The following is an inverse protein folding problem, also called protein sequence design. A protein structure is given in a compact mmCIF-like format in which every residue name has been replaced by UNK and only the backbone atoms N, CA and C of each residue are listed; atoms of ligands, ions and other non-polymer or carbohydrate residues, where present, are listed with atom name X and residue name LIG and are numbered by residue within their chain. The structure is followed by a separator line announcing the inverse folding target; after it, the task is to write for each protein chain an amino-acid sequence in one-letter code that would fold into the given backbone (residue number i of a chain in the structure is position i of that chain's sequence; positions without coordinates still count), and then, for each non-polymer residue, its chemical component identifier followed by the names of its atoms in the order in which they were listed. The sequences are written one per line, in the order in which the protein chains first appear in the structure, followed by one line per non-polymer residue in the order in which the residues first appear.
data_IF_126432937480
#
_entry.id   IF_126432937480
#
_cell.length_a   1.000
_cell.length_b   1.000
_cell.length_c   1.000
_cell.angle_alpha   90.00
_cell.angle_beta   90.00
_cell.angle_gamma   90.00
#
_symmetry.space_group_name_H-M   'P 1'
#
loop_
_entity.id
_entity.type
_entity.pdbx_description
1 polymer ?
#
# COMPACT_ATOMS: atom_id res chain seq x y z
N UNK A 1 6.33 8.27 25.20
CA UNK A 1 7.04 7.24 24.34
C UNK A 1 7.26 7.47 22.76
N UNK A 2 9.08 7.03 23.33
CA UNK A 2 9.76 7.00 22.22
C UNK A 2 8.99 5.95 20.60
N UNK A 3 8.71 7.10 19.82
CA UNK A 3 8.34 6.16 18.38
C UNK A 3 9.75 5.51 17.93
N UNK A 4 9.71 3.77 17.96
CA UNK A 4 10.52 3.30 17.48
C UNK A 4 10.38 4.21 15.80
N UNK A 5 11.91 4.84 15.90
CA UNK A 5 11.50 4.84 14.72
C UNK A 5 13.22 3.98 13.75
N UNK A 6 11.77 2.99 12.92
CA UNK A 6 12.48 1.82 11.88
C UNK A 6 13.10 2.87 11.14
N UNK A 7 13.99 3.11 10.99
CA UNK A 7 14.77 3.88 9.43
C UNK A 7 14.37 2.90 8.33
N UNK A 8 12.73 3.03 8.18
CA UNK A 8 11.91 2.85 7.20
C UNK A 8 12.39 3.94 5.90
N UNK A 9 13.08 3.17 4.91
CA UNK A 9 13.58 4.25 3.55
C UNK A 9 12.00 3.99 2.85
N UNK A 10 11.86 5.69 2.86
CA UNK A 10 10.87 6.48 2.26
C UNK A 10 10.87 5.79 0.95
N UNK A 11 9.33 5.51 0.17
CA UNK A 11 9.47 5.33 -1.08
C UNK A 11 10.09 5.93 -1.85
N UNK A 12 10.55 4.65 -3.13
CA UNK A 12 11.42 5.02 -4.24
C UNK A 12 11.39 4.56 -5.21
N UNK A 13 11.81 4.52 -6.44
CA UNK A 13 11.54 3.90 -7.82
C UNK A 13 12.20 2.46 -7.75
N UNK A 14 12.82 1.83 -6.53
CA UNK A 14 13.23 0.57 -6.51
C UNK A 14 12.49 0.00 -5.40
N UNK A 15 11.99 0.38 -4.53
CA UNK A 15 11.73 -0.54 -3.34
C UNK A 15 10.18 -0.23 -3.04
N UNK A 16 9.08 -0.22 -3.82
CA UNK A 16 7.81 -0.58 -3.82
C UNK A 16 7.54 -1.52 -2.81
N UNK A 17 7.56 -2.97 -3.45
CA UNK A 17 7.44 -4.38 -2.86
C UNK A 17 7.50 -4.31 -1.36
N UNK A 18 8.72 -4.02 -1.06
CA UNK A 18 9.06 -3.41 1.04
C UNK A 18 8.89 -2.47 1.28
N UNK A 19 8.20 -1.73 0.74
CA UNK A 19 8.14 -0.12 1.21
C UNK A 19 6.49 -0.85 1.73
N UNK A 20 5.82 -1.59 0.88
CA UNK A 20 4.69 -1.61 1.09
C UNK A 20 4.10 -2.65 2.05
N UNK A 21 5.11 -3.77 2.62
CA UNK A 21 5.04 -4.61 3.62
C UNK A 21 5.41 -3.78 4.54
N UNK A 22 6.80 -2.79 4.86
CA UNK A 22 6.54 -2.35 6.06
C UNK A 22 5.32 -1.18 6.41
N UNK A 23 5.31 -0.28 5.15
CA UNK A 23 4.00 0.63 5.78
C UNK A 23 2.75 -0.26 6.30
N UNK A 24 2.57 -1.52 5.15
CA UNK A 24 1.56 -2.45 6.25
C UNK A 24 2.00 -2.87 7.63
N UNK A 25 3.02 -3.57 7.86
CA UNK A 25 3.02 -2.97 9.56
C UNK A 25 2.99 -1.96 10.40
N UNK A 26 3.08 -0.46 9.76
CA UNK A 26 3.65 0.73 10.51
C UNK A 26 1.42 1.09 10.58
N UNK A 27 0.89 0.73 9.50
CA UNK A 27 -0.87 0.76 9.52
C UNK A 27 -1.00 -0.11 10.61
N UNK A 28 -0.66 -1.28 10.64
CA UNK A 28 -1.72 -2.70 11.69
C UNK A 28 -1.02 -2.43 13.23
N UNK A 29 0.45 -1.63 13.44
CA UNK A 29 0.59 -1.42 14.80
C UNK A 29 -0.32 0.21 15.22
N UNK A 30 -0.33 0.88 14.45
CA UNK A 30 -1.36 2.13 14.37
C UNK A 30 -3.01 2.10 14.67
N UNK A 31 -3.27 0.89 13.94
CA UNK A 31 -4.80 0.38 14.00
C UNK A 31 -5.45 1.01 12.81
N UNK A 32 -4.87 1.20 11.89
CA UNK A 32 -5.62 1.87 10.60
C UNK A 32 -5.42 0.94 9.46
N UNK A 33 -5.01 0.04 9.22
CA UNK A 33 -4.58 -0.88 8.03
C UNK A 33 -6.01 -1.18 7.62
N UNK A 34 -7.10 -1.42 8.45
CA UNK A 34 -8.00 -1.97 7.90
C UNK A 34 -9.19 -0.72 7.20
N UNK A 35 -8.91 0.52 7.58
CA UNK A 35 -9.25 1.28 6.97
C UNK A 35 -8.89 1.79 5.67
N UNK A 36 -7.46 1.48 5.47
CA UNK A 36 -6.59 1.22 3.95
C UNK A 36 -6.82 0.38 2.92
N UNK A 37 -7.49 -0.84 3.83
CA UNK A 37 -7.92 -1.89 2.89
C UNK A 37 -9.55 -1.86 3.19
N UNK A 38 -10.02 -1.04 2.88
CA UNK A 38 -11.76 -0.66 3.44
C UNK A 38 -12.18 -2.05 3.73
N UNK A 39 -11.71 -2.63 5.05
CA UNK A 39 -12.33 -3.18 5.45
C UNK A 39 -13.36 -2.81 6.91
N UNK A 40 -12.91 -1.26 7.30
CA UNK A 40 -13.83 -0.69 8.03
C UNK A 40 -14.60 0.59 7.57
N UNK A 41 -15.93 0.51 7.92
CA UNK A 41 -16.31 1.67 7.35
C UNK A 41 -17.34 2.85 8.50
N UNK A 42 -17.14 4.46 7.75
CA UNK A 42 -17.47 5.23 8.93
C UNK A 42 -18.75 4.90 9.72
N UNK A 43 -18.28 4.84 11.12
CA UNK A 43 -19.94 4.69 11.86
C UNK A 43 -20.77 5.07 11.36
N UNK A 44 -22.29 4.90 11.61
CA UNK A 44 -23.63 5.84 11.08
C UNK A 44 -23.69 6.42 12.74
N UNK A 45 -23.96 7.72 12.94
CA UNK A 45 -24.16 8.04 13.91
C UNK A 45 -25.40 8.67 14.20
N UNK A 46 -26.41 8.26 15.36
CA UNK A 46 -27.90 8.38 15.54
C UNK A 46 -27.86 10.19 16.33
N UNK A 47 -28.70 10.70 16.19
CA UNK A 47 -28.82 12.08 16.87
C UNK A 47 -28.92 11.81 18.28
N UNK A 48 -27.64 12.21 19.35
CA UNK A 48 -28.02 12.28 20.58
C UNK A 48 -27.54 11.19 21.13
N UNK A 49 -26.96 9.88 20.43
CA UNK A 49 -26.06 8.67 20.66
C UNK A 49 -24.45 8.98 20.97
N UNK A 50 -23.66 9.26 22.25
CA UNK A 50 -22.99 9.94 22.83
C UNK A 50 -22.15 8.56 22.44
N UNK A 51 -22.12 7.39 22.00
CA UNK A 51 -21.67 6.07 22.44
C UNK A 51 -20.82 6.03 20.42
N UNK A 52 -21.88 6.57 19.94
CA UNK A 52 -21.45 6.75 18.31
C UNK A 52 -20.69 7.77 17.80
N UNK A 53 -20.92 8.94 18.42
CA UNK A 53 -20.46 10.06 18.19
C UNK A 53 -18.71 9.51 18.86
N UNK A 54 -18.62 8.70 19.97
CA UNK A 54 -17.25 8.62 20.48
C UNK A 54 -16.58 7.46 19.58
N UNK A 55 -16.95 6.70 18.84
CA UNK A 55 -16.71 5.89 17.95
C UNK A 55 -16.21 6.72 16.16
N UNK A 56 -16.97 7.57 15.77
CA UNK A 56 -17.14 8.18 14.89
C UNK A 56 -15.49 9.35 15.13
N UNK A 57 -15.27 9.74 16.45
CA UNK A 57 -14.18 10.30 16.67
C UNK A 57 -12.53 9.53 16.47
N UNK A 58 -12.87 8.33 16.76
CA UNK A 58 -11.65 7.52 16.89
C UNK A 58 -11.41 6.74 15.52
N UNK A 59 -12.53 6.42 14.70
CA UNK A 59 -12.56 6.28 13.38
C UNK A 59 -11.88 7.74 12.43
N UNK A 60 -12.09 8.70 12.73
CA UNK A 60 -11.57 10.13 11.88
C UNK A 60 -10.17 10.24 12.10
N UNK A 61 -10.09 9.84 13.70
CA UNK A 61 -8.69 9.83 13.90
C UNK A 61 -7.75 9.01 13.55
N UNK A 62 -8.07 7.86 13.31
CA UNK A 62 -7.18 6.66 12.64
C UNK A 62 -7.30 7.04 11.17
N UNK A 63 -8.36 7.61 10.29
CA UNK A 63 -8.47 7.76 8.74
C UNK A 63 -7.57 8.90 8.77
N UNK A 64 -7.27 10.16 9.48
CA UNK A 64 -6.20 10.43 9.25
C UNK A 64 -5.04 10.44 9.42
N UNK A 65 -5.10 9.41 10.36
CA UNK A 65 -3.33 8.97 10.62
C UNK A 65 -2.98 7.89 9.79
N UNK A 66 -3.78 7.28 9.04
CA UNK A 66 -4.02 6.44 7.90
C UNK A 66 -3.05 7.25 7.10
N UNK A 67 -3.61 8.32 6.10
CA UNK A 67 -3.16 9.04 5.08
C UNK A 67 -1.71 9.69 5.67
N UNK A 68 -1.61 10.17 6.35
CA UNK A 68 -0.41 11.24 7.21
C UNK A 68 0.57 10.04 7.69
N UNK A 69 0.42 8.66 7.74
CA UNK A 69 1.08 7.24 7.45
C UNK A 69 1.95 7.41 6.44
N UNK A 70 1.16 7.34 5.17
CA UNK A 70 1.55 6.77 3.74
C UNK A 70 2.42 8.50 3.49
N UNK A 71 1.71 9.72 3.77
CA UNK A 71 2.06 10.83 3.24
C UNK A 71 3.69 10.71 3.67
N UNK A 72 3.88 10.76 5.05
CA UNK A 72 4.88 11.20 5.27
C UNK A 72 6.25 9.90 5.14
N UNK A 73 5.78 8.85 4.63
CA UNK A 73 6.74 7.34 4.34
C UNK A 73 6.85 7.83 2.61
N UNK A 74 6.62 8.53 1.91
CA UNK A 74 6.39 8.21 0.48
C UNK A 74 7.93 9.57 0.82
N UNK A 75 8.75 9.70 -0.59
CA UNK A 75 9.64 10.54 -1.01
C UNK A 75 8.54 11.76 -1.91
N UNK A 76 9.46 12.51 -1.91
CA UNK A 76 9.06 14.22 -2.29
C UNK A 76 8.39 13.73 -3.35
N UNK A 77 8.89 13.49 -4.82
CA UNK A 77 8.28 12.81 -5.67
C UNK A 77 6.87 11.84 -6.02
N UNK A 78 6.33 11.05 -5.02
CA UNK A 78 5.53 10.33 -4.73
C UNK A 78 4.50 11.28 -4.23
N UNK A 79 4.60 11.96 -3.28
CA UNK A 79 4.25 12.86 -2.14
C UNK A 79 2.80 13.64 -3.37
N UNK A 80 3.56 14.23 -4.45
CA UNK A 80 3.07 14.89 -5.15
C UNK A 80 1.85 13.81 -6.29
N UNK A 81 2.04 12.87 -6.09
CA UNK A 81 1.17 12.07 -6.55
C UNK A 81 -0.32 11.73 -5.63
N UNK A 82 -0.56 12.26 -4.65
CA UNK A 82 -1.46 12.08 -3.11
C UNK A 82 -1.67 12.95 -2.66
N UNK A 83 -0.99 14.09 -2.85
CA UNK A 83 -0.97 15.87 -2.04
C UNK A 83 -2.22 16.21 -1.63
N UNK A 84 -3.37 16.04 -2.74
CA UNK A 84 -4.72 16.71 -3.12
C UNK A 84 -5.54 15.43 -2.25
N UNK A 85 -5.21 14.48 -2.02
CA UNK A 85 -6.03 13.17 -1.26
C UNK A 85 -5.94 13.11 0.01
N UNK A 86 -7.05 12.82 0.93
CA UNK A 86 -7.09 12.88 2.12
C UNK A 86 -7.16 11.57 2.79
N UNK A 87 -7.77 10.76 2.18
CA UNK A 87 -8.39 9.23 2.30
C UNK A 87 -7.27 8.40 2.08
N UNK A 88 -6.23 7.34 2.93
CA UNK A 88 -5.59 6.88 3.03
C UNK A 88 -5.74 5.32 2.15
N UNK A 89 -6.60 5.02 1.96
CA UNK A 89 -7.01 3.80 1.12
C UNK A 89 -7.18 4.20 -0.68
N UNK A 90 -7.73 5.69 -0.82
CA UNK A 90 -7.27 6.03 -2.16
C UNK A 90 -5.67 6.48 -2.20
N UNK A 91 -5.04 6.96 -1.81
CA UNK A 91 -3.64 7.34 -1.82
C UNK A 91 -2.94 6.17 -1.67
N UNK A 92 -3.34 5.04 -0.94
CA UNK A 92 -2.42 3.54 -1.50
C UNK A 92 -2.84 3.15 -2.64
N UNK A 93 -4.30 3.17 -3.18
CA UNK A 93 -4.54 2.69 -4.41
C UNK A 93 -3.78 3.48 -5.21
N UNK A 94 -3.56 4.72 -5.34
CA UNK A 94 -2.62 5.89 -6.25
C UNK A 94 -1.75 5.57 -6.56
N UNK A 95 -0.91 5.13 -5.26
CA UNK A 95 1.06 4.66 -5.52
C UNK A 95 0.55 3.48 -6.02
N UNK A 96 -0.29 2.52 -5.94
CA UNK A 96 -0.53 1.06 -5.72
C UNK A 96 -0.73 1.01 -7.70
N UNK A 97 -1.17 2.02 -8.26
CA UNK A 97 -1.82 2.74 -9.76
C UNK A 97 -0.22 2.66 -9.96
N UNK A 98 0.08 3.53 -9.60
CA UNK A 98 1.40 4.30 -10.19
C UNK A 98 2.67 3.40 -10.80
N UNK A 99 3.14 2.16 -9.28
CA UNK A 99 3.97 1.14 -9.68
C UNK A 99 3.64 0.04 -10.05
N UNK A 100 2.49 -0.44 -9.59
CA UNK A 100 2.21 -1.50 -10.49
C UNK A 100 0.79 -1.21 -11.39
N UNK A 101 1.04 -0.42 -12.21
CA UNK A 101 -0.24 -0.06 -13.36
C UNK A 101 -1.11 -1.50 -13.86
N UNK A 102 -2.26 -2.14 -13.53
CA UNK A 102 -2.88 -3.07 -14.14
C UNK A 102 -3.62 -2.77 -15.80
N UNK A 103 -2.27 -2.44 -16.79
CA UNK A 103 -2.23 -2.19 -17.87
C UNK A 103 -2.44 -3.33 -18.51
N UNK A 104 -3.72 -3.42 -19.55
CA UNK A 104 -3.62 -4.60 -20.28
C UNK A 104 -2.41 -4.95 -21.34
N UNK A 105 -1.75 -4.10 -21.28
CA UNK A 105 -0.59 -4.05 -21.98
C UNK A 105 0.15 -4.39 -21.16
N UNK A 106 1.07 -4.35 -19.96
CA UNK A 106 1.41 -4.99 -18.87
C UNK A 106 1.37 -6.42 -18.81
N UNK A 107 0.01 -6.76 -18.46
CA UNK A 107 -0.45 -8.30 -18.18
C UNK A 107 0.15 -9.21 -19.77
N UNK A 108 -0.27 -8.50 -20.82
CA UNK A 108 0.48 -8.75 -21.90
C UNK A 108 1.68 -9.18 -21.95
N UNK A 109 2.20 -8.32 -21.96
CA UNK A 109 4.32 -8.51 -21.63
C UNK A 109 4.54 -9.58 -20.62
N UNK A 110 3.62 -9.44 -19.88
CA UNK A 110 4.20 -10.70 -18.43
C UNK A 110 3.50 -11.74 -19.00
N UNK A 111 2.40 -11.88 -19.78
CA UNK A 111 2.09 -13.47 -20.59
C UNK A 111 3.19 -13.57 -21.58
N UNK A 112 3.55 -13.11 -22.43
CA UNK A 112 4.21 -12.89 -23.24
C UNK A 112 6.12 -13.53 -23.27
N UNK A 113 6.54 -12.62 -21.84
CA UNK A 113 7.54 -13.00 -21.43
C UNK A 113 7.57 -14.28 -20.40
N UNK A 114 6.02 -14.79 -19.73
CA UNK A 114 6.37 -16.41 -18.86
C UNK A 114 6.39 -17.31 -20.13
N UNK A 115 5.84 -17.32 -21.34
CA UNK A 115 5.62 -18.14 -22.34
C UNK A 115 6.85 -18.33 -23.48
N UNK A 116 7.65 -17.14 -22.98
CA UNK A 116 9.03 -17.04 -24.15
C UNK A 116 9.99 -17.50 -22.90
N UNK A 117 9.88 -17.36 -21.93
CA UNK A 117 11.11 -18.34 -20.71
C UNK A 117 10.66 -19.83 -20.57
N UNK A 118 11.50 -20.14 -21.49
CA UNK A 118 11.51 -21.80 -21.45
C UNK A 118 12.71 -22.42 -20.79
N UNK A 119 12.42 -23.31 -20.72
CA UNK A 119 13.47 -24.36 -19.51
C UNK A 119 15.08 -24.62 -20.67
N UNK A 120 15.75 -23.97 -20.26
CA UNK A 120 17.27 -24.64 -20.85
C UNK A 120 17.73 -25.99 -20.66
N UNK A 121 18.25 -27.06 -21.45
CA UNK A 121 18.78 -28.37 -21.57
C UNK A 121 19.07 -28.60 -20.22
N UNK A 122 20.27 -27.81 -19.92
CA UNK A 122 21.02 -27.83 -18.71
C UNK A 122 20.55 -26.98 -17.90
N UNK A 123 19.43 -26.08 -17.46
CA UNK A 123 19.04 -25.25 -16.46
C UNK A 123 17.92 -26.46 -15.45
N UNK A 124 18.74 -26.37 -14.40
CA UNK A 124 17.89 -26.74 -13.21
C UNK A 124 16.42 -26.10 -12.85
N UNK A 125 15.38 -26.86 -12.41
CA UNK A 125 14.23 -25.85 -12.43
C UNK A 125 14.27 -24.68 -10.75
N UNK A 126 15.06 -25.22 -9.98
CA UNK A 126 15.45 -23.90 -9.47
C UNK A 126 15.52 -22.24 -9.83
N UNK A 127 16.90 -22.59 -10.96
CA UNK A 127 17.48 -21.53 -12.12
C UNK A 127 16.01 -21.22 -13.00
N UNK A 128 15.38 -21.85 -13.63
CA UNK A 128 14.21 -21.61 -13.94
C UNK A 128 12.97 -21.04 -13.11
N UNK A 129 12.78 -21.43 -12.13
CA UNK A 129 12.15 -20.43 -11.22
C UNK A 129 12.26 -18.96 -10.91
N UNK A 130 13.41 -18.65 -11.13
CA UNK A 130 14.65 -17.39 -10.63
C UNK A 130 13.91 -16.45 -11.95
N UNK A 131 14.15 -17.14 -12.93
CA UNK A 131 13.25 -16.25 -14.40
C UNK A 131 11.97 -16.02 -14.69
N UNK A 132 11.09 -16.55 -13.74
CA UNK A 132 10.07 -15.95 -13.78
C UNK A 132 9.20 -14.68 -13.44
N UNK A 133 8.70 -14.22 -14.03
CA UNK A 133 8.33 -12.82 -14.04
C UNK A 133 7.55 -12.58 -12.35
N UNK A 134 8.19 -11.49 -11.48
CA UNK A 134 7.58 -11.61 -10.30
C UNK A 134 6.20 -10.26 -9.93
#
# INVERSE_FOLDING_TARGET
METMNFLMKPLDSTNYATWCSDIKVVLLERDCWDIVAEREAAPVVKEGDEIDARKLKEFNLRFNRAYTTIYRNASPQYRTIIEEITNGAEAWKKLKSHFQPDSRARVMALKHEFFSTGIEPDETIGLYASKLPA
#
